data_IF_526722020266
#
_entry.id   IF_526722020266
#
_cell.length_a   1.000
_cell.length_b   1.000
_cell.length_c   1.000
_cell.angle_alpha   90.00
_cell.angle_beta   90.00
_cell.angle_gamma   90.00
#
_symmetry.space_group_name_H-M   'P 1'
#
loop_
_entity.id
_entity.type
_entity.pdbx_description
1 polymer ?
#
# COMPACT_ATOMS: atom_id res chain seq x y z
N UNK A 1 -32.74 55.28 3.98
CA UNK A 1 -32.21 55.49 3.14
C UNK A 1 -31.42 54.61 2.08
N UNK A 2 -31.77 53.33 2.00
CA UNK A 2 -32.46 53.48 0.40
C UNK A 2 -33.52 52.04 -0.03
N UNK A 3 -34.64 51.97 0.74
CA UNK A 3 -35.12 50.76 0.33
C UNK A 3 -36.19 51.19 -0.90
N UNK A 4 -35.22 51.60 -2.12
CA UNK A 4 -36.14 51.84 -3.85
C UNK A 4 -36.25 51.91 -4.84
N UNK A 5 -35.13 50.76 -4.77
CA UNK A 5 -35.29 49.85 -6.25
C UNK A 5 -36.09 48.50 -6.57
N UNK A 6 -36.50 48.34 -5.55
CA UNK A 6 -37.69 47.10 -5.73
C UNK A 6 -39.06 47.99 -6.56
N UNK A 7 -38.35 48.77 -7.98
CA UNK A 7 -39.93 49.02 -8.58
C UNK A 7 -39.32 49.70 -10.31
N UNK A 8 -38.29 49.16 -10.76
CA UNK A 8 -37.98 48.82 -12.34
C UNK A 8 -38.33 47.66 -12.85
N UNK A 9 -38.89 47.71 -13.54
CA UNK A 9 -38.88 46.53 -14.85
C UNK A 9 -38.97 45.28 -14.71
N UNK A 10 -40.47 44.51 -14.16
CA UNK A 10 -41.27 43.41 -14.35
C UNK A 10 -41.98 43.97 -16.01
N UNK A 11 -41.40 43.19 -17.10
CA UNK A 11 -41.82 42.50 -17.90
C UNK A 11 -40.68 41.46 -19.06
N UNK A 12 -39.56 41.19 -18.17
CA UNK A 12 -39.05 40.23 -18.93
C UNK A 12 -38.34 38.91 -18.21
N UNK A 13 -39.65 38.39 -17.24
CA UNK A 13 -39.01 37.38 -16.52
C UNK A 13 -39.54 35.99 -16.87
N UNK A 14 -40.27 36.05 -18.14
CA UNK A 14 -41.47 35.24 -18.76
C UNK A 14 -40.50 34.62 -20.10
N UNK A 15 -39.38 35.08 -20.80
CA UNK A 15 -39.02 34.42 -21.89
C UNK A 15 -37.40 33.69 -20.81
N UNK A 16 -37.12 34.16 -19.98
CA UNK A 16 -35.80 33.66 -19.50
C UNK A 16 -36.29 32.51 -19.02
N UNK A 17 -37.00 31.83 -18.59
CA UNK A 17 -37.53 30.35 -18.01
C UNK A 17 -37.85 29.78 -19.32
N UNK A 18 -38.33 29.60 -20.35
CA UNK A 18 -38.21 29.08 -21.75
C UNK A 18 -36.73 28.97 -22.18
N UNK A 19 -35.98 30.20 -22.10
CA UNK A 19 -34.51 29.92 -22.35
C UNK A 19 -33.92 29.21 -21.48
N UNK A 20 -33.70 29.52 -20.40
CA UNK A 20 -33.14 28.83 -19.25
C UNK A 20 -33.36 27.22 -19.67
N UNK A 21 -34.78 26.59 -19.27
CA UNK A 21 -35.37 25.47 -19.80
C UNK A 21 -34.54 25.17 -21.39
N UNK A 22 -34.79 25.94 -22.39
CA UNK A 22 -34.02 25.33 -23.70
C UNK A 22 -32.70 25.04 -23.37
N UNK A 23 -32.01 25.90 -22.92
CA UNK A 23 -30.36 25.85 -22.48
C UNK A 23 -29.91 24.86 -22.02
N UNK A 24 -30.95 24.30 -20.38
CA UNK A 24 -30.52 23.35 -20.13
C UNK A 24 -30.86 22.34 -20.51
N UNK A 25 -31.73 21.72 -21.92
CA UNK A 25 -32.11 20.73 -22.21
C UNK A 25 -31.24 20.24 -23.65
N UNK A 26 -30.87 21.36 -24.22
CA UNK A 26 -29.65 21.23 -24.88
C UNK A 26 -28.48 20.94 -24.39
N UNK A 27 -28.09 21.59 -23.60
CA UNK A 27 -26.76 20.69 -22.81
C UNK A 27 -26.86 19.98 -22.15
N UNK A 28 -27.60 19.42 -21.27
CA UNK A 28 -28.34 18.14 -21.59
C UNK A 28 -28.00 16.91 -22.76
N UNK A 29 -28.86 17.58 -23.82
CA UNK A 29 -28.70 16.64 -24.72
C UNK A 29 -27.68 16.33 -25.92
N UNK A 30 -26.15 17.61 -25.95
CA UNK A 30 -24.94 17.43 -26.20
C UNK A 30 -24.18 16.91 -25.55
N UNK A 31 -24.25 17.01 -23.86
CA UNK A 31 -23.59 15.73 -23.08
C UNK A 31 -23.98 14.32 -23.35
N UNK A 32 -25.33 13.96 -23.96
CA UNK A 32 -25.74 12.31 -23.91
C UNK A 32 -25.27 12.00 -24.76
N UNK A 33 -24.30 12.37 -25.81
CA UNK A 33 -23.99 12.42 -27.55
C UNK A 33 -22.43 12.01 -27.83
N UNK A 34 -22.04 12.31 -26.41
CA UNK A 34 -20.35 11.68 -26.65
C UNK A 34 -20.02 10.61 -25.58
N UNK A 35 -20.93 9.77 -25.09
CA UNK A 35 -20.05 8.83 -24.06
C UNK A 35 -21.37 7.71 -24.55
N UNK A 36 -21.54 7.50 -26.13
CA UNK A 36 -21.94 6.25 -26.40
C UNK A 36 -20.75 5.50 -27.77
N UNK A 37 -20.70 4.03 -26.73
CA UNK A 37 -19.75 2.64 -27.34
C UNK A 37 -18.26 3.11 -27.15
N UNK A 38 -17.16 2.76 -26.64
CA UNK A 38 -17.37 0.95 -26.27
C UNK A 38 -16.21 0.49 -25.39
N UNK A 39 -16.64 0.21 -23.97
CA UNK A 39 -15.44 -0.09 -23.35
C UNK A 39 -15.91 -0.79 -22.43
N UNK A 40 -16.76 -1.78 -21.67
CA UNK A 40 -17.74 -2.23 -20.81
C UNK A 40 -15.67 -2.93 -20.25
N UNK A 41 -15.09 -2.70 -19.62
CA UNK A 41 -14.57 -3.38 -18.96
C UNK A 41 -15.03 -4.67 -17.39
N UNK A 42 -14.50 -5.84 -18.89
CA UNK A 42 -15.52 -7.54 -18.29
C UNK A 42 -15.53 -6.87 -16.14
N UNK A 43 -16.76 -7.70 -15.69
CA UNK A 43 -15.97 -7.58 -14.15
C UNK A 43 -15.03 -8.83 -13.88
N UNK A 44 -14.00 -8.54 -13.93
CA UNK A 44 -13.22 -9.46 -13.60
C UNK A 44 -13.36 -9.71 -12.19
N UNK A 45 -13.95 -10.75 -12.03
CA UNK A 45 -13.92 -11.88 -10.98
C UNK A 45 -12.93 -12.79 -11.04
N UNK A 46 -12.07 -13.27 -10.23
CA UNK A 46 -10.96 -13.76 -10.64
C UNK A 46 -10.21 -14.17 -11.92
N UNK A 47 -8.93 -13.12 -11.79
CA UNK A 47 -7.82 -14.02 -12.24
C UNK A 47 -7.38 -14.83 -11.05
N UNK A 48 -8.26 -16.10 -10.86
CA UNK A 48 -7.41 -17.14 -10.00
C UNK A 48 -6.21 -17.46 -10.86
N UNK A 49 -5.28 -16.93 -11.00
CA UNK A 49 -3.80 -17.48 -11.21
C UNK A 49 -2.81 -18.02 -10.29
N UNK A 50 -3.48 -19.05 -9.71
CA UNK A 50 -3.13 -20.42 -9.52
C UNK A 50 -1.96 -20.50 -10.40
N UNK A 51 -0.85 -20.30 -11.04
CA UNK A 51 -0.11 -21.23 -11.48
C UNK A 51 1.10 -20.18 -11.82
N UNK A 52 1.82 -20.47 -10.67
CA UNK A 52 3.40 -20.95 -10.65
C UNK A 52 4.29 -20.54 -11.64
N UNK A 53 4.86 -19.67 -11.59
CA UNK A 53 6.34 -19.16 -12.14
C UNK A 53 7.41 -18.41 -11.19
N UNK A 54 8.45 -18.70 -11.05
CA UNK A 54 9.13 -20.17 -10.45
C UNK A 54 9.00 -20.23 -9.52
N UNK A 55 9.50 -21.85 -9.09
CA UNK A 55 10.12 -21.46 -7.36
C UNK A 55 11.38 -21.50 -7.72
N UNK A 56 11.50 -20.40 -6.97
CA UNK A 56 12.89 -19.57 -6.84
C UNK A 56 13.87 -21.10 -6.06
N UNK A 57 15.00 -21.59 -6.78
CA UNK A 57 15.57 -22.19 -6.47
C UNK A 57 16.42 -21.30 -6.08
N UNK A 58 15.64 -20.34 -4.53
CA UNK A 58 16.40 -20.21 -3.29
C UNK A 58 17.23 -21.69 -2.62
N UNK A 59 17.71 -21.76 -2.34
CA UNK A 59 18.87 -23.11 -1.27
C UNK A 59 17.31 -23.19 -0.09
N UNK A 60 16.86 -24.12 0.09
CA UNK A 60 15.51 -23.76 1.19
C UNK A 60 16.18 -24.02 2.42
N UNK A 61 16.30 -22.67 2.57
CA UNK A 61 16.36 -22.10 4.10
C UNK A 61 15.01 -22.57 4.76
N UNK A 62 15.42 -23.35 5.57
CA UNK A 62 14.33 -23.94 6.96
C UNK A 62 13.73 -22.93 7.54
N UNK A 63 12.38 -22.52 7.15
CA UNK A 63 11.59 -21.75 7.91
C UNK A 63 12.08 -21.76 9.64
N UNK A 64 12.62 -22.54 10.10
CA UNK A 64 12.90 -23.03 11.18
C UNK A 64 14.47 -22.03 11.54
N UNK A 65 15.57 -22.25 10.18
CA UNK A 65 16.66 -21.50 10.57
C UNK A 65 16.20 -19.94 10.53
N UNK A 66 15.70 -19.42 9.28
CA UNK A 66 15.18 -17.90 9.49
C UNK A 66 14.75 -17.62 10.68
N UNK A 67 13.41 -18.03 11.41
CA UNK A 67 13.02 -17.45 13.00
C UNK A 67 14.51 -17.98 13.48
N UNK A 68 15.30 -18.55 13.68
CA UNK A 68 16.48 -18.88 14.65
C UNK A 68 17.47 -17.56 14.29
N UNK A 69 17.66 -17.40 13.18
CA UNK A 69 18.41 -16.25 12.71
C UNK A 69 17.78 -14.57 13.13
N UNK A 70 16.38 -14.83 12.82
CA UNK A 70 15.55 -13.26 13.57
C UNK A 70 16.04 -13.17 14.87
N UNK A 71 15.35 -14.28 15.62
CA UNK A 71 15.15 -14.36 16.81
C UNK A 71 17.09 -14.22 17.60
N UNK A 72 17.66 -14.43 16.75
CA UNK A 72 19.22 -14.35 17.55
C UNK A 72 19.71 -12.34 17.04
N UNK A 73 19.12 -12.14 16.09
CA UNK A 73 19.82 -10.83 15.47
C UNK A 73 18.92 -9.75 16.74
N UNK A 74 17.46 -10.32 16.95
CA UNK A 74 16.82 -9.57 18.14
C UNK A 74 17.01 -9.59 19.24
N UNK A 75 17.95 -10.65 20.01
CA UNK A 75 18.37 -10.90 20.88
C UNK A 75 19.72 -10.45 21.30
N UNK A 76 20.39 -10.68 20.28
CA UNK A 76 21.63 -9.48 20.40
C UNK A 76 21.58 -7.81 20.53
N UNK A 77 20.58 -6.93 20.03
CA UNK A 77 19.88 -5.81 20.06
C UNK A 77 19.58 -5.76 21.12
N UNK A 78 18.45 -6.45 21.51
CA UNK A 78 17.64 -6.38 23.12
C UNK A 78 18.74 -6.76 24.30
N UNK A 79 20.00 -7.56 24.03
CA UNK A 79 20.93 -7.89 25.08
C UNK A 79 20.09 -9.24 26.07
N UNK A 80 19.38 -9.61 25.78
CA UNK A 80 18.25 -10.70 26.10
C UNK A 80 18.84 -12.17 25.75
N UNK A 81 18.44 -13.29 26.26
CA UNK A 81 18.72 -14.76 25.78
C UNK A 81 17.57 -14.98 24.76
N UNK A 82 18.11 -15.59 23.81
CA UNK A 82 16.64 -15.79 22.59
C UNK A 82 15.53 -16.29 23.45
N UNK A 83 15.70 -17.48 24.23
CA UNK A 83 14.73 -18.57 24.40
C UNK A 83 14.25 -17.84 25.44
N UNK A 84 14.43 -16.59 25.70
CA UNK A 84 12.89 -15.74 26.48
C UNK A 84 12.30 -14.77 24.99
N UNK A 85 12.89 -14.70 24.34
CA UNK A 85 11.65 -14.31 22.58
C UNK A 85 10.56 -15.32 22.63
N UNK A 86 9.37 -14.89 22.86
CA UNK A 86 8.24 -16.36 21.98
C UNK A 86 7.86 -15.44 20.93
N UNK A 87 8.00 -16.12 19.76
CA UNK A 87 7.48 -16.35 18.13
C UNK A 87 6.24 -16.48 18.52
N UNK A 88 5.61 -15.01 17.93
CA UNK A 88 4.09 -14.54 17.74
C UNK A 88 3.51 -14.94 16.35
N UNK A 89 4.32 -14.55 15.63
CA UNK A 89 3.75 -14.60 14.00
C UNK A 89 4.82 -14.83 12.96
N UNK A 90 4.87 -15.51 11.68
CA UNK A 90 5.65 -15.35 10.68
C UNK A 90 4.71 -15.23 9.60
N UNK A 91 4.94 -14.17 8.44
CA UNK A 91 4.20 -14.03 7.41
C UNK A 91 5.24 -13.96 6.23
N UNK A 92 4.88 -14.45 5.39
CA UNK A 92 5.58 -13.75 3.75
C UNK A 92 4.96 -12.68 3.26
N UNK A 93 5.68 -11.95 3.14
CA UNK A 93 5.58 -10.68 2.91
C UNK A 93 6.29 -10.01 1.67
N UNK A 94 5.84 -9.09 0.32
CA UNK A 94 5.98 -8.44 -0.21
C UNK A 94 6.36 -6.98 -0.36
N UNK A 95 7.85 -6.44 0.25
CA UNK A 95 8.13 -5.35 0.63
C UNK A 95 8.26 -4.29 -0.94
N UNK A 96 7.76 -2.98 -0.72
CA UNK A 96 7.83 -1.66 -1.66
C UNK A 96 9.30 -1.91 -2.24
N UNK A 97 9.89 -2.05 -1.33
CA UNK A 97 11.62 -1.99 -1.74
C UNK A 97 12.45 -2.32 -1.12
N UNK A 98 14.07 -2.20 -1.34
CA UNK A 98 15.06 -2.60 -0.72
C UNK A 98 14.96 -2.25 1.02
N UNK A 99 14.64 -1.54 1.23
CA UNK A 99 14.38 -1.38 2.75
C UNK A 99 13.43 -2.21 3.64
N UNK A 100 12.72 -3.15 3.28
CA UNK A 100 12.12 -3.91 4.03
C UNK A 100 10.63 -2.73 4.61
N UNK A 101 10.14 -2.12 4.36
CA UNK A 101 9.40 -1.09 4.74
C UNK A 101 10.06 0.03 6.02
N UNK A 102 11.66 -0.99 6.66
CA UNK A 102 11.94 0.01 7.37
C UNK A 102 13.30 0.81 6.90
N UNK A 103 13.35 2.09 6.41
CA UNK A 103 14.79 2.95 5.97
C UNK A 103 15.38 3.42 7.17
N UNK A 104 16.64 3.39 6.59
CA UNK A 104 17.75 3.50 7.59
C UNK A 104 18.41 4.86 6.96
N UNK A 105 18.08 5.97 8.25
CA UNK A 105 18.52 7.46 7.97
C UNK A 105 19.70 7.02 7.11
N UNK A 106 19.67 8.67 6.08
CA UNK A 106 21.05 8.51 5.12
C UNK A 106 21.36 7.18 4.23
N UNK A 107 20.08 6.77 3.66
CA UNK A 107 20.82 5.36 3.22
C UNK A 107 19.27 5.87 1.85
N UNK A 108 19.60 5.10 0.51
CA UNK A 108 18.54 5.36 -0.42
C UNK A 108 18.52 4.29 -0.69
N UNK A 109 17.43 3.25 -0.91
CA UNK A 109 17.21 2.45 -1.19
C UNK A 109 16.02 2.57 -2.76
N UNK A 110 16.82 1.02 -3.23
CA UNK A 110 16.11 0.65 -4.57
C UNK A 110 14.55 -0.09 -4.88
N UNK A 111 13.18 1.05 -5.55
CA UNK A 111 12.08 0.54 -5.46
C UNK A 111 11.95 -0.44 -6.35
N UNK A 112 12.23 -1.52 -5.47
CA UNK A 112 11.90 -2.79 -6.52
C UNK A 112 11.00 -3.89 -4.78
N UNK A 113 10.01 -4.97 -6.04
CA UNK A 113 9.63 -6.09 -5.17
C UNK A 113 10.07 -6.54 -4.55
N UNK A 114 10.75 -6.58 -3.09
CA UNK A 114 11.59 -7.48 -2.68
C UNK A 114 10.58 -8.98 -1.93
N UNK A 115 10.70 -9.94 -1.91
CA UNK A 115 9.67 -10.85 -1.75
C UNK A 115 10.85 -11.53 -0.33
N UNK A 116 9.80 -11.49 0.87
CA UNK A 116 10.21 -11.78 2.37
C UNK A 116 9.65 -12.35 3.41
N UNK A 117 9.95 -12.15 4.75
CA UNK A 117 9.30 -12.78 5.85
C UNK A 117 9.10 -11.47 6.38
N UNK A 118 7.79 -11.09 7.65
CA UNK A 118 8.20 -10.51 8.64
C UNK A 118 7.51 -11.43 9.61
N UNK A 119 8.76 -11.66 10.52
CA UNK A 119 8.74 -12.27 11.99
C UNK A 119 8.15 -11.23 12.99
N UNK A 120 7.05 -11.55 14.21
CA UNK A 120 7.16 -11.15 15.30
C UNK A 120 7.22 -12.12 16.61
N UNK A 121 8.12 -11.11 17.05
CA UNK A 121 8.45 -12.12 18.30
C UNK A 121 7.63 -11.31 19.65
N UNK A 122 7.43 -11.55 20.81
CA UNK A 122 6.85 -10.96 21.87
C UNK A 122 7.73 -10.96 23.35
N UNK A 123 8.65 -10.48 23.73
CA UNK A 123 8.84 -9.86 24.84
C UNK A 123 8.45 -9.16 26.23
N UNK A 124 8.61 -9.74 27.25
CA UNK A 124 8.07 -8.70 28.36
C UNK A 124 6.62 -7.95 28.32
N UNK A 125 5.89 -8.57 26.84
CA UNK A 125 4.33 -7.92 26.71
C UNK A 125 4.15 -6.83 25.78
N UNK A 126 5.85 -6.74 25.21
CA UNK A 126 6.09 -5.96 23.97
C UNK A 126 5.87 -6.65 22.73
N UNK A 127 5.65 -6.28 21.41
CA UNK A 127 5.89 -7.05 20.25
C UNK A 127 7.07 -6.32 19.20
N UNK A 128 8.13 -7.09 18.88
CA UNK A 128 8.70 -7.17 18.19
C UNK A 128 9.22 -7.85 16.64
N UNK A 129 9.26 -6.67 15.80
CA UNK A 129 9.40 -7.03 14.56
C UNK A 129 10.62 -6.96 13.68
N UNK A 130 11.19 -8.39 12.85
CA UNK A 130 12.10 -8.38 12.30
C UNK A 130 11.66 -8.50 10.58
N UNK A 131 12.18 -8.31 9.58
CA UNK A 131 11.95 -8.28 8.38
C UNK A 131 12.92 -8.61 7.95
N UNK A 132 12.90 -9.59 6.75
CA UNK A 132 13.97 -10.35 6.07
C UNK A 132 13.52 -10.47 4.31
N UNK A 133 14.79 -10.57 3.56
CA UNK A 133 14.36 -10.97 2.39
C UNK A 133 14.91 -12.06 1.84
N UNK A 134 14.19 -12.78 0.97
CA UNK A 134 14.69 -13.80 0.23
C UNK A 134 16.37 -13.94 -0.13
N UNK A 135 17.09 -14.87 0.01
CA UNK A 135 18.15 -14.88 -0.57
C UNK A 135 18.43 -14.41 -2.20
N UNK A 136 19.37 -13.57 -2.80
CA UNK A 136 19.12 -13.10 -4.07
C UNK A 136 18.38 -11.83 -4.54
N UNK A 137 18.13 -11.29 -3.91
CA UNK A 137 18.00 -9.14 -3.70
C UNK A 137 19.23 -8.43 -3.96
N UNK A 138 19.36 -8.02 -5.06
CA UNK A 138 20.53 -6.76 -5.49
C UNK A 138 20.62 -5.91 -4.36
N UNK A 139 20.15 -5.63 -2.92
CA UNK A 139 19.98 -4.93 -1.96
C UNK A 139 21.54 -4.53 -1.60
N UNK A 140 21.40 -3.66 -0.30
CA UNK A 140 22.39 -3.60 0.48
C UNK A 140 22.81 -5.34 1.07
N UNK A 141 23.67 -5.45 1.80
CA UNK A 141 23.87 -6.85 2.81
C UNK A 141 23.23 -6.37 4.07
N UNK A 142 22.01 -6.71 4.39
CA UNK A 142 21.14 -6.93 5.40
C UNK A 142 19.76 -8.16 4.73
N UNK A 143 20.65 -9.06 4.91
CA UNK A 143 19.26 -10.34 5.07
C UNK A 143 18.06 -10.28 6.28
N UNK A 144 18.34 -9.61 7.62
CA UNK A 144 17.35 -9.43 8.07
C UNK A 144 17.96 -8.09 8.70
N UNK A 145 16.77 -7.16 9.34
CA UNK A 145 16.69 -6.08 9.97
C UNK A 145 15.45 -5.84 10.77
N UNK A 146 15.87 -5.12 11.99
CA UNK A 146 14.67 -5.51 13.22
C UNK A 146 14.13 -3.80 12.97
N UNK A 147 12.80 -3.96 13.17
CA UNK A 147 12.41 -2.68 12.88
C UNK A 147 11.49 -2.15 13.83
N UNK A 148 11.28 -0.86 14.64
CA UNK A 148 10.37 -0.35 15.30
C UNK A 148 10.10 1.10 14.86
N UNK A 149 8.59 1.11 15.23
CA UNK A 149 8.62 2.74 14.51
C UNK A 149 8.64 2.71 13.39
N UNK A 150 8.73 2.02 12.47
CA UNK A 150 9.27 2.66 11.06
C UNK A 150 10.62 2.88 10.83
N UNK A 151 11.35 2.61 11.78
CA UNK A 151 13.07 2.50 11.73
C UNK A 151 13.51 1.22 11.69
N UNK A 152 14.57 1.01 10.78
CA UNK A 152 15.50 -0.06 11.18
C UNK A 152 17.03 0.22 12.03
N UNK A 153 16.96 -0.89 13.07
CA UNK A 153 18.15 -0.78 14.19
C UNK A 153 18.97 -1.78 13.47
#
# INVERSE_FOLDING_TARGET
MQMLQDRLFFPQRLTLGVWQLAMVVIMALTVCALVACAGEPAPQTSNDQEAEKPVATVPPQTLTDLQTAARDVLAERLSVSADTLALVSDEEVQWSDAALGCPQEGMMYAQVITPGHRITFSYEGDHYEVHTSMAGDPGPPLNMVSCEGGTAY
#
